data_IF_819738328388
#
_entry.id   IF_819738328388
#
_cell.length_a   1.000
_cell.length_b   1.000
_cell.length_c   1.000
_cell.angle_alpha   90.00
_cell.angle_beta   90.00
_cell.angle_gamma   90.00
#
_symmetry.space_group_name_H-M   'P 1'
#
loop_
_entity.id
_entity.type
_entity.pdbx_description
1 polymer ?
#
# COMPACT_ATOMS: atom_id res chain seq x y z
N UNK A 1 14.43 0.42 14.94
CA UNK A 1 15.04 0.87 13.72
C UNK A 1 15.22 2.24 14.28
N UNK A 2 16.51 2.40 15.07
CA UNK A 2 17.39 3.37 15.72
C UNK A 2 17.85 4.65 15.91
N UNK A 3 17.75 5.70 16.92
CA UNK A 3 18.39 6.85 17.14
C UNK A 3 20.01 6.81 16.21
N UNK A 4 20.79 7.55 15.68
CA UNK A 4 22.09 8.25 15.46
C UNK A 4 21.91 9.74 15.55
N UNK A 5 22.90 9.26 16.86
CA UNK A 5 23.82 10.38 16.85
C UNK A 5 24.81 11.12 16.02
N UNK A 6 24.95 12.00 15.14
CA UNK A 6 26.64 11.98 14.65
C UNK A 6 27.42 12.93 15.32
N UNK A 7 27.94 13.02 15.70
CA UNK A 7 29.44 14.15 16.15
C UNK A 7 30.07 14.29 14.59
N UNK A 8 30.28 15.71 14.21
CA UNK A 8 30.61 16.13 13.47
C UNK A 8 31.92 17.13 13.68
N UNK A 9 33.70 16.21 13.54
CA UNK A 9 34.36 17.27 13.78
C UNK A 9 35.34 17.78 12.29
N UNK A 10 35.26 18.67 12.08
CA UNK A 10 36.12 19.12 10.79
C UNK A 10 37.06 20.12 11.33
N UNK A 11 38.28 20.54 11.26
CA UNK A 11 39.30 20.37 10.99
C UNK A 11 39.69 21.70 9.63
N UNK A 12 40.23 22.76 9.80
CA UNK A 12 40.90 23.86 8.84
C UNK A 12 41.98 24.76 9.91
N UNK A 13 43.39 24.05 9.42
CA UNK A 13 44.24 24.84 10.08
C UNK A 13 45.13 25.36 8.78
N UNK A 14 45.46 27.09 8.96
CA UNK A 14 46.10 27.88 8.10
C UNK A 14 46.74 28.95 8.97
N UNK A 15 47.75 28.44 9.01
CA UNK A 15 49.07 30.07 8.32
C UNK A 15 48.97 31.40 8.45
N UNK A 16 49.29 31.79 9.57
CA UNK A 16 51.03 32.67 9.47
C UNK A 16 50.96 32.65 10.88
N UNK A 17 52.01 32.68 11.21
CA UNK A 17 53.21 33.57 11.85
C UNK A 17 53.16 33.99 13.40
N UNK A 18 54.15 33.02 14.51
CA UNK A 18 55.46 32.76 14.59
C UNK A 18 56.22 33.51 13.93
N UNK A 19 56.44 34.54 14.34
CA UNK A 19 58.06 35.89 13.95
C UNK A 19 57.60 36.74 15.70
N UNK A 20 58.71 36.54 16.28
CA UNK A 20 59.00 37.71 16.85
C UNK A 20 59.53 37.06 18.29
N UNK A 21 60.73 36.34 18.34
CA UNK A 21 61.85 35.80 19.42
C UNK A 21 62.90 35.40 18.47
N UNK A 22 63.60 36.15 17.91
CA UNK A 22 65.08 36.56 17.65
C UNK A 22 65.78 37.67 17.11
N UNK A 23 66.27 38.61 17.29
CA UNK A 23 67.17 39.69 16.86
C UNK A 23 67.53 40.63 18.08
N UNK A 24 69.26 39.93 17.95
CA UNK A 24 70.44 40.31 18.41
C UNK A 24 70.28 41.79 19.45
N UNK A 25 71.91 41.52 20.43
CA UNK A 25 72.77 40.92 20.75
C UNK A 25 73.87 40.83 19.45
N UNK A 26 74.31 42.28 20.29
CA UNK A 26 75.64 42.70 19.68
C UNK A 26 76.23 43.60 20.02
N UNK A 27 76.75 44.01 20.75
CA UNK A 27 78.40 44.93 21.00
C UNK A 27 78.72 45.43 22.26
N UNK A 28 79.72 44.56 22.42
CA UNK A 28 81.63 44.18 22.46
C UNK A 28 82.13 45.07 23.75
N UNK A 29 81.98 44.69 24.95
CA UNK A 29 83.37 45.15 25.52
C UNK A 29 84.76 45.62 24.95
N UNK A 30 85.91 46.91 24.73
CA UNK A 30 86.98 46.39 25.71
C UNK A 30 87.49 46.89 27.04
N UNK A 31 88.07 46.50 27.83
CA UNK A 31 88.94 46.45 28.65
C UNK A 31 90.33 47.45 28.95
N UNK A 32 90.22 48.31 29.51
CA UNK A 32 91.69 48.14 30.56
C UNK A 32 91.86 49.35 31.52
N UNK A 33 91.90 49.12 32.82
CA UNK A 33 92.51 50.47 33.75
C UNK A 33 93.41 51.78 33.09
N UNK A 34 92.97 52.75 33.87
CA UNK A 34 94.24 53.60 34.66
C UNK A 34 93.53 54.29 35.28
N UNK A 35 94.18 55.23 36.16
CA UNK A 35 94.27 55.23 37.96
C UNK A 35 93.95 56.03 38.58
N UNK A 36 93.28 55.95 39.65
CA UNK A 36 93.24 57.17 41.19
C UNK A 36 92.36 58.91 41.05
N UNK A 37 92.19 59.03 42.01
CA UNK A 37 90.98 59.08 42.95
C UNK A 37 89.95 60.16 43.08
N UNK A 38 88.43 59.46 44.20
CA UNK A 38 87.84 60.13 44.41
C UNK A 38 87.77 61.53 44.44
N UNK A 39 86.51 62.46 44.64
CA UNK A 39 85.90 62.88 45.77
C UNK A 39 84.12 62.24 45.79
N UNK A 40 83.68 61.58 46.82
CA UNK A 40 82.34 61.12 46.91
C UNK A 40 81.67 63.00 46.60
N UNK A 41 80.49 62.33 45.77
CA UNK A 41 79.37 63.40 46.16
C UNK A 41 78.08 62.82 44.86
N UNK A 42 76.88 62.46 46.16
CA UNK A 42 75.85 62.43 45.13
C UNK A 42 75.26 61.03 44.63
N UNK A 43 75.40 60.10 45.47
CA UNK A 43 74.73 58.74 45.23
C UNK A 43 73.16 58.69 45.37
N UNK A 44 72.35 59.44 45.39
CA UNK A 44 71.20 59.73 46.31
C UNK A 44 70.57 60.02 44.94
N UNK A 45 70.41 60.89 44.30
CA UNK A 45 70.11 62.08 42.82
C UNK A 45 70.30 60.94 41.58
N UNK A 46 70.32 60.23 41.12
CA UNK A 46 70.96 59.18 39.79
C UNK A 46 69.81 58.16 40.53
N UNK A 47 69.74 57.51 41.12
CA UNK A 47 69.11 56.00 42.01
C UNK A 47 67.25 56.66 41.42
N UNK A 48 67.25 57.82 42.52
CA UNK A 48 65.73 58.47 42.47
C UNK A 48 65.44 58.91 40.66
N UNK A 49 66.47 59.57 39.72
CA UNK A 49 65.76 59.64 38.55
C UNK A 49 65.51 58.30 37.99
N UNK A 50 66.58 57.17 37.78
CA UNK A 50 66.45 55.71 37.16
C UNK A 50 64.92 55.19 37.74
N UNK A 51 64.86 55.17 39.00
CA UNK A 51 63.87 54.57 39.69
C UNK A 51 62.17 55.14 39.27
N UNK A 52 62.36 56.96 39.14
CA UNK A 52 60.95 57.75 38.41
C UNK A 52 60.82 57.42 36.64
N UNK A 53 62.09 57.04 35.83
CA UNK A 53 61.97 56.50 34.72
C UNK A 53 61.12 54.92 34.67
N UNK A 54 61.85 54.12 35.37
CA UNK A 54 61.24 53.00 35.46
C UNK A 54 59.97 52.89 36.05
N UNK A 55 59.38 53.49 36.78
CA UNK A 55 57.84 53.51 37.02
C UNK A 55 56.85 54.62 35.71
N UNK A 56 57.17 55.44 35.31
CA UNK A 56 56.95 56.22 34.02
C UNK A 56 57.01 55.02 32.69
N UNK A 57 57.90 54.60 32.91
CA UNK A 57 57.87 53.08 31.61
C UNK A 57 57.03 51.96 32.34
N UNK A 58 56.58 51.44 33.52
CA UNK A 58 55.21 50.87 33.83
C UNK A 58 54.11 51.32 33.81
N UNK A 59 53.99 52.97 34.31
CA UNK A 59 52.29 53.53 33.62
C UNK A 59 52.19 53.43 32.31
N UNK A 60 53.68 53.93 31.43
CA UNK A 60 53.32 53.92 30.28
C UNK A 60 52.72 52.24 29.37
N UNK A 61 53.17 51.66 29.90
CA UNK A 61 53.04 50.17 29.99
C UNK A 61 51.17 49.66 30.51
N UNK A 62 50.85 50.02 31.14
CA UNK A 62 49.74 49.84 31.57
C UNK A 62 48.27 50.60 30.88
N UNK A 63 48.76 51.76 30.94
CA UNK A 63 48.30 52.41 29.91
C UNK A 63 47.80 52.21 28.60
N UNK A 64 48.86 51.59 27.58
CA UNK A 64 48.83 50.83 26.83
C UNK A 64 48.13 49.40 26.51
N UNK A 65 48.26 48.81 27.88
CA UNK A 65 47.37 47.59 28.35
C UNK A 65 46.34 47.91 28.36
N UNK A 66 45.96 48.76 29.17
CA UNK A 66 44.53 49.60 29.30
C UNK A 66 43.50 50.07 27.90
N UNK A 67 44.14 50.52 27.31
CA UNK A 67 43.88 51.26 25.49
C UNK A 67 43.69 49.33 25.05
N UNK A 68 44.48 48.39 25.19
CA UNK A 68 44.55 47.49 24.19
C UNK A 68 43.09 46.81 24.63
N UNK A 69 42.70 46.69 26.02
CA UNK A 69 41.32 46.47 26.90
C UNK A 69 40.46 47.16 26.43
N UNK A 70 40.58 48.24 25.90
CA UNK A 70 39.10 49.17 25.59
C UNK A 70 38.45 49.01 24.26
N UNK A 71 40.04 49.18 23.35
CA UNK A 71 39.61 48.26 22.06
C UNK A 71 39.01 46.50 22.06
N UNK A 72 39.28 45.62 22.83
CA UNK A 72 39.14 44.53 22.95
C UNK A 72 37.68 44.90 23.80
N UNK A 73 37.39 45.74 24.63
CA UNK A 73 36.14 45.67 24.89
C UNK A 73 34.88 46.17 23.57
N UNK A 74 35.43 47.12 23.08
CA UNK A 74 35.08 47.66 21.74
C UNK A 74 34.30 46.92 20.98
N UNK A 75 35.19 45.84 20.56
CA UNK A 75 34.73 44.53 19.54
C UNK A 75 33.73 43.54 20.18
N UNK A 76 34.35 43.57 21.77
CA UNK A 76 33.24 42.74 22.46
C UNK A 76 31.60 42.92 22.33
N UNK A 77 31.42 44.27 22.23
CA UNK A 77 30.15 44.71 22.66
C UNK A 77 29.62 45.03 21.12
N UNK A 78 30.38 45.18 19.68
CA UNK A 78 30.39 45.26 18.22
C UNK A 78 29.44 43.36 18.54
N UNK A 79 30.61 42.71 18.26
CA UNK A 79 29.99 41.40 18.16
C UNK A 79 28.39 40.78 19.12
N UNK A 80 28.32 41.16 20.18
CA UNK A 80 27.23 40.87 21.22
C UNK A 80 26.30 41.55 20.49
N UNK A 81 26.24 42.87 19.87
CA UNK A 81 25.06 43.90 18.87
C UNK A 81 25.21 43.00 17.98
N UNK A 82 26.15 42.52 17.28
CA UNK A 82 25.38 41.15 15.99
C UNK A 82 24.67 39.83 16.65
N UNK A 83 25.12 39.53 17.38
CA UNK A 83 24.70 38.46 17.94
C UNK A 83 23.03 38.60 18.52
N UNK A 84 22.60 39.67 18.67
CA UNK A 84 21.81 40.47 19.36
C UNK A 84 20.31 40.32 17.77
N UNK A 85 21.43 40.58 17.27
CA UNK A 85 20.36 41.03 15.59
C UNK A 85 20.64 39.39 15.08
N UNK A 86 21.06 39.11 14.64
CA UNK A 86 20.92 37.75 14.72
C UNK A 86 20.06 36.68 14.97
N UNK A 87 19.64 36.86 16.53
CA UNK A 87 18.76 36.38 16.78
C UNK A 87 17.31 36.80 17.25
N UNK A 88 17.23 38.21 16.78
CA UNK A 88 16.51 38.59 16.82
C UNK A 88 15.65 38.54 14.97
N UNK A 89 16.18 38.10 14.10
CA UNK A 89 16.03 37.72 13.37
C UNK A 89 15.53 36.15 12.69
N UNK A 90 16.25 34.73 13.85
CA UNK A 90 15.60 33.67 14.16
C UNK A 90 14.69 33.94 14.62
N UNK A 91 14.04 34.61 15.88
CA UNK A 91 13.18 35.09 16.34
C UNK A 91 12.15 34.91 14.95
N UNK A 92 12.28 36.07 14.75
CA UNK A 92 11.33 36.23 13.48
C UNK A 92 11.00 34.93 12.37
N UNK A 93 12.10 34.59 12.09
CA UNK A 93 12.09 32.69 11.36
C UNK A 93 11.13 31.72 11.67
N UNK A 94 11.36 31.83 12.84
CA UNK A 94 10.59 31.21 13.76
C UNK A 94 9.15 30.97 14.13
N UNK A 95 8.95 32.50 14.55
CA UNK A 95 7.17 32.37 14.00
C UNK A 95 6.77 32.64 13.42
N UNK A 96 7.58 32.94 11.85
CA UNK A 96 6.90 32.60 10.57
C UNK A 96 6.84 31.16 10.69
N UNK A 97 7.75 30.12 10.43
CA UNK A 97 7.95 28.76 10.37
C UNK A 97 6.52 28.65 11.73
N UNK A 98 6.49 28.50 12.86
CA UNK A 98 5.32 28.28 13.49
C UNK A 98 3.69 28.79 13.14
N UNK A 99 3.45 29.82 12.31
CA UNK A 99 2.40 30.31 11.56
C UNK A 99 2.42 29.21 10.58
N UNK A 100 3.74 28.70 9.87
CA UNK A 100 3.28 27.83 8.33
C UNK A 100 2.67 26.60 9.27
N UNK A 101 3.31 25.89 9.97
CA UNK A 101 3.32 24.85 10.68
C UNK A 101 2.00 24.60 11.30
N UNK A 102 1.25 25.79 11.61
CA UNK A 102 -0.04 25.77 12.49
C UNK A 102 -1.60 26.24 11.18
N UNK A 103 -0.57 26.66 9.90
CA UNK A 103 -1.23 26.67 8.38
C UNK A 103 -1.46 25.10 7.98
N UNK A 104 -0.70 24.32 7.81
CA UNK A 104 -0.11 23.21 6.86
C UNK A 104 -1.19 21.97 8.04
N UNK A 105 -0.82 22.10 9.54
CA UNK A 105 -1.79 21.47 10.60
C UNK A 105 -3.45 21.56 10.09
N UNK A 106 -4.13 22.78 10.00
CA UNK A 106 -5.22 23.22 9.64
C UNK A 106 -5.51 22.67 8.78
N UNK A 107 -4.61 22.73 7.47
CA UNK A 107 -5.12 22.13 5.63
C UNK A 107 -5.30 19.95 6.06
N UNK A 108 -4.40 19.84 6.54
CA UNK A 108 -4.00 18.66 7.01
C UNK A 108 -5.78 17.98 7.47
N UNK A 109 -5.96 18.70 8.72
CA UNK A 109 -7.25 18.29 9.53
C UNK A 109 -8.52 18.20 8.22
N UNK A 110 -8.26 19.64 7.56
CA UNK A 110 -9.44 19.63 6.35
C UNK A 110 -9.43 18.56 5.59
N UNK A 111 -8.16 18.06 5.02
CA UNK A 111 -8.46 17.43 4.13
C UNK A 111 -8.36 16.17 4.96
N UNK A 112 -8.55 15.60 5.64
CA UNK A 112 -8.93 14.19 6.30
C UNK A 112 -10.13 14.08 6.41
N UNK A 113 -10.93 15.23 6.88
CA UNK A 113 -12.21 15.59 7.15
C UNK A 113 -13.01 15.30 5.80
N UNK A 114 -12.16 15.58 4.63
CA UNK A 114 -12.91 15.45 3.63
C UNK A 114 -12.34 14.30 2.76
N UNK A 115 -11.68 13.03 2.83
CA UNK A 115 -11.49 11.95 2.74
C UNK A 115 -12.64 11.20 3.05
N UNK A 116 -12.80 11.30 4.63
CA UNK A 116 -13.81 10.88 5.51
C UNK A 116 -15.67 10.84 4.41
N UNK A 117 -15.46 12.37 4.10
CA UNK A 117 -16.83 12.55 3.03
C UNK A 117 -16.92 11.91 2.19
N UNK A 118 -15.78 11.68 1.14
CA UNK A 118 -15.73 11.12 0.34
C UNK A 118 -15.65 9.50 0.39
N UNK A 119 -15.10 8.69 1.02
CA UNK A 119 -15.26 7.59 1.32
C UNK A 119 -16.51 7.30 1.60
N UNK A 120 -17.44 8.30 2.65
CA UNK A 120 -18.87 7.81 2.55
C UNK A 120 -19.58 8.13 1.53
N UNK A 121 -19.16 9.19 0.56
CA UNK A 121 -19.82 9.29 -0.37
C UNK A 121 -19.72 8.34 -1.71
N UNK A 122 -18.37 7.64 -1.58
CA UNK A 122 -18.45 6.60 -3.02
C UNK A 122 -19.27 5.24 -1.80
N UNK A 123 -19.45 5.08 -0.80
CA UNK A 123 -20.09 4.22 -0.60
C UNK A 123 -21.70 4.05 -0.70
N UNK A 124 -21.94 5.24 -0.28
CA UNK A 124 -23.75 5.34 -0.34
C UNK A 124 -24.05 5.18 -1.93
N UNK A 125 -22.58 5.67 -3.17
CA UNK A 125 -23.13 5.59 -4.55
C UNK A 125 -23.09 4.10 -4.72
N UNK A 126 -22.23 3.51 -4.37
CA UNK A 126 -21.94 2.01 -4.50
C UNK A 126 -23.16 1.00 -4.29
N UNK A 127 -23.61 1.42 -2.97
CA UNK A 127 -25.14 1.32 -2.36
C UNK A 127 -26.33 0.97 -3.34
N UNK A 128 -26.18 2.37 -3.61
CA UNK A 128 -27.20 2.72 -4.33
C UNK A 128 -27.43 2.11 -6.15
N UNK A 129 -26.49 1.88 -6.49
CA UNK A 129 -25.98 1.55 -7.54
C UNK A 129 -26.45 0.03 -7.53
N UNK A 130 -25.89 -1.13 -6.66
CA UNK A 130 -25.89 -2.38 -6.20
C UNK A 130 -27.44 -2.32 -5.89
N UNK A 131 -28.38 -1.46 -5.40
CA UNK A 131 -30.19 -1.39 -4.97
C UNK A 131 -30.17 -1.26 -6.33
N UNK A 132 -30.20 -0.33 -7.13
CA UNK A 132 -30.49 -0.42 -8.76
C UNK A 132 -30.78 -1.89 -9.23
N UNK A 133 -29.26 -2.36 -9.03
CA UNK A 133 -29.04 -3.78 -10.10
C UNK A 133 -29.68 -5.17 -9.53
N UNK A 134 -30.54 -4.64 -8.14
CA UNK A 134 -30.52 -5.90 -7.33
C UNK A 134 -31.61 -7.28 -8.44
N UNK A 135 -32.31 -6.62 -9.03
CA UNK A 135 -32.86 -7.50 -9.65
C UNK A 135 -33.01 -8.07 -11.17
N UNK A 136 -31.39 -7.35 -11.51
CA UNK A 136 -30.44 -7.59 -13.04
C UNK A 136 -29.45 -9.26 -12.66
N UNK A 137 -30.12 -10.43 -13.70
CA UNK A 137 -29.37 -11.46 -13.86
C UNK A 137 -28.12 -11.02 -14.90
N UNK A 138 -27.27 -11.28 -14.99
CA UNK A 138 -26.29 -11.26 -16.06
C UNK A 138 -25.68 -12.87 -16.27
N UNK A 139 -26.28 -13.00 -17.89
CA UNK A 139 -26.49 -13.96 -18.55
C UNK A 139 -24.74 -14.39 -19.12
N UNK A 140 -23.68 -15.27 -19.12
CA UNK A 140 -22.76 -15.48 -20.05
C UNK A 140 -22.96 -16.89 -20.72
N UNK A 141 -22.67 -16.71 -22.17
CA UNK A 141 -22.60 -17.89 -22.68
C UNK A 141 -23.41 -18.18 -23.82
N UNK A 142 -24.60 -17.14 -23.85
CA UNK A 142 -25.35 -17.18 -24.72
C UNK A 142 -25.08 -16.41 -26.23
N UNK A 143 -24.87 -18.23 -27.03
CA UNK A 143 -24.23 -17.13 -28.77
C UNK A 143 -25.36 -16.11 -29.57
N UNK A 144 -24.54 -15.45 -30.36
CA UNK A 144 -24.87 -14.11 -30.78
C UNK A 144 -25.56 -14.53 -31.48
N UNK A 145 -27.07 -13.80 -31.92
CA UNK A 145 -27.82 -13.27 -33.43
C UNK A 145 -29.04 -14.84 -33.04
N UNK A 146 -28.90 -15.99 -31.98
CA UNK A 146 -30.10 -16.77 -31.51
C UNK A 146 -31.34 -16.37 -31.12
N UNK A 147 -31.38 -15.10 -30.54
CA UNK A 147 -32.22 -14.70 -29.80
C UNK A 147 -33.34 -13.88 -30.56
N UNK A 148 -33.11 -13.66 -31.93
CA UNK A 148 -33.96 -13.42 -32.69
C UNK A 148 -34.12 -11.69 -32.44
N UNK A 149 -35.67 -11.18 -32.57
CA UNK A 149 -35.70 -9.97 -33.04
C UNK A 149 -36.00 -9.65 -31.31
N UNK A 150 -36.93 -10.56 -30.32
CA UNK A 150 -37.18 -10.54 -29.57
C UNK A 150 -36.75 -11.47 -28.49
N UNK A 151 -35.14 -10.80 -27.30
CA UNK A 151 -34.59 -11.46 -26.08
C UNK A 151 -36.18 -11.61 -25.48
N UNK A 152 -36.80 -11.33 -24.91
CA UNK A 152 -37.54 -11.34 -23.94
C UNK A 152 -38.50 -12.56 -24.13
N UNK A 153 -38.74 -13.08 -25.59
CA UNK A 153 -39.41 -14.24 -25.24
C UNK A 153 -38.57 -15.53 -25.67
N UNK A 154 -37.54 -15.37 -26.09
CA UNK A 154 -36.22 -16.47 -26.26
C UNK A 154 -35.91 -16.85 -24.40
N UNK A 155 -35.12 -15.92 -24.01
CA UNK A 155 -34.94 -15.87 -22.60
C UNK A 155 -35.96 -16.84 -21.40
N UNK A 156 -37.54 -16.25 -22.28
CA UNK A 156 -38.67 -17.21 -21.28
C UNK A 156 -38.84 -18.11 -21.62
N UNK A 157 -38.57 -18.80 -22.77
CA UNK A 157 -38.68 -19.89 -23.36
C UNK A 157 -37.53 -21.12 -22.50
N UNK A 158 -36.07 -20.33 -22.66
CA UNK A 158 -34.81 -21.52 -22.57
C UNK A 158 -34.38 -20.82 -21.33
N UNK A 159 -34.92 -19.86 -20.00
CA UNK A 159 -34.72 -20.28 -18.98
C UNK A 159 -35.05 -21.23 -17.81
N UNK A 160 -36.29 -21.39 -18.03
CA UNK A 160 -37.26 -22.75 -17.30
C UNK A 160 -36.46 -23.96 -17.85
N UNK A 161 -36.42 -24.20 -19.09
CA UNK A 161 -35.11 -25.00 -19.44
C UNK A 161 -34.05 -25.25 -19.27
N UNK A 162 -32.95 -24.53 -18.79
CA UNK A 162 -31.98 -24.72 -18.30
C UNK A 162 -31.87 -24.79 -16.75
N UNK A 163 -32.82 -24.25 -16.45
CA UNK A 163 -33.00 -24.48 -15.05
C UNK A 163 -33.69 -25.23 -14.13
N UNK A 164 -34.27 -26.48 -14.68
CA UNK A 164 -35.71 -27.54 -14.48
C UNK A 164 -36.45 -26.31 -13.68
N UNK A 165 -36.93 -25.29 -13.84
CA UNK A 165 -37.76 -24.76 -13.02
C UNK A 165 -39.16 -23.98 -13.56
N UNK A 166 -40.48 -24.77 -13.42
CA UNK A 166 -41.47 -23.52 -13.97
C UNK A 166 -42.24 -22.78 -12.56
N UNK A 167 -41.81 -21.38 -13.65
CA UNK A 167 -42.08 -20.31 -13.25
C UNK A 167 -43.90 -19.44 -13.35
N UNK A 168 -44.53 -19.45 -12.56
CA UNK A 168 -45.88 -19.19 -12.17
C UNK A 168 -46.27 -18.11 -11.05
N UNK A 169 -46.49 -17.04 -11.70
CA UNK A 169 -46.85 -16.83 -13.37
C UNK A 169 -45.12 -16.85 -14.22
N UNK A 170 -45.23 -16.34 -15.45
CA UNK A 170 -44.37 -16.78 -16.46
C UNK A 170 -43.16 -15.92 -15.75
N UNK A 171 -41.83 -15.91 -16.68
CA UNK A 171 -40.54 -15.07 -16.12
C UNK A 171 -40.94 -13.50 -16.52
N UNK A 172 -41.06 -12.68 -15.94
CA UNK A 172 -41.13 -11.32 -16.90
C UNK A 172 -39.75 -10.16 -16.74
N UNK A 173 -39.65 -9.84 -17.58
CA UNK A 173 -38.40 -8.60 -18.10
C UNK A 173 -39.17 -7.38 -17.76
N UNK A 174 -38.08 -6.60 -17.21
CA UNK A 174 -38.71 -5.09 -17.05
C UNK A 174 -37.83 -4.77 -18.86
N UNK A 175 -36.38 -5.27 -18.82
CA UNK A 175 -35.49 -5.02 -19.68
C UNK A 175 -34.59 -5.85 -20.33
N UNK A 176 -34.09 -6.48 -21.28
CA UNK A 176 -32.77 -7.22 -21.36
C UNK A 176 -31.93 -6.66 -22.94
N UNK A 177 -30.98 -6.71 -22.43
CA UNK A 177 -30.05 -6.18 -23.70
C UNK A 177 -28.61 -6.91 -23.10
N UNK A 178 -28.29 -7.22 -24.55
CA UNK A 178 -26.31 -7.59 -24.59
C UNK A 178 -25.70 -5.99 -24.39
N UNK A 179 -24.78 -6.52 -23.56
CA UNK A 179 -23.50 -5.35 -23.06
C UNK A 179 -22.75 -5.25 -24.38
N UNK A 180 -22.36 -4.35 -25.26
CA UNK A 180 -21.71 -3.80 -26.15
C UNK A 180 -22.20 -4.09 -27.72
N UNK A 181 -21.51 -2.99 -28.72
CA UNK A 181 -22.12 -3.72 -30.08
C UNK A 181 -21.91 -4.77 -30.48
N UNK A 182 -22.75 -4.90 -31.17
CA UNK A 182 -22.88 -7.09 -31.94
C UNK A 182 -21.66 -6.80 -32.71
N UNK A 183 -21.30 -7.57 -32.18
CA UNK A 183 -19.57 -8.01 -32.97
C UNK A 183 -19.62 -8.59 -34.80
N UNK A 184 -19.32 -8.66 -35.64
CA UNK A 184 -19.37 -8.99 -37.26
C UNK A 184 -18.93 -10.09 -37.48
N UNK A 185 -17.41 -9.95 -36.33
CA UNK A 185 -16.74 -11.28 -37.04
C UNK A 185 -17.14 -12.77 -36.43
N UNK A 186 -18.07 -12.86 -35.12
CA UNK A 186 -18.50 -14.40 -34.99
C UNK A 186 -17.29 -14.73 -34.06
N UNK A 187 -15.72 -14.22 -34.09
CA UNK A 187 -14.79 -15.04 -33.65
C UNK A 187 -14.23 -14.59 -32.12
N UNK A 188 -15.20 -14.03 -31.43
CA UNK A 188 -15.14 -13.75 -30.11
C UNK A 188 -16.08 -14.17 -29.41
N UNK A 189 -15.46 -14.04 -27.90
CA UNK A 189 -16.83 -15.19 -26.62
C UNK A 189 -18.19 -14.08 -26.82
N UNK A 190 -18.84 -14.70 -26.97
CA UNK A 190 -20.24 -14.11 -26.83
C UNK A 190 -20.44 -13.08 -25.76
N UNK A 191 -21.04 -11.78 -26.10
CA UNK A 191 -21.45 -10.46 -25.22
C UNK A 191 -22.42 -10.91 -24.33
N UNK A 192 -22.19 -10.76 -22.55
CA UNK A 192 -23.12 -10.67 -21.55
C UNK A 192 -24.36 -10.27 -22.09
N UNK A 193 -25.87 -11.27 -21.53
CA UNK A 193 -26.94 -10.42 -21.56
C UNK A 193 -27.16 -9.95 -19.92
N UNK A 194 -27.70 -8.81 -19.71
CA UNK A 194 -28.16 -8.22 -18.95
C UNK A 194 -29.38 -8.06 -19.01
N UNK A 195 -30.67 -9.20 -17.95
CA UNK A 195 -32.05 -9.13 -17.61
C UNK A 195 -32.08 -8.48 -16.84
N UNK A 196 -32.91 -7.65 -16.71
CA UNK A 196 -33.97 -6.90 -15.23
C UNK A 196 -34.89 -8.19 -14.78
N UNK A 197 -35.36 -8.14 -14.14
CA UNK A 197 -36.48 -9.23 -13.77
C UNK A 197 -37.43 -8.11 -13.21
N UNK A 198 -38.85 -8.24 -13.51
CA UNK A 198 -39.42 -7.40 -13.07
C UNK A 198 -39.73 -7.72 -11.29
N UNK A 199 -39.61 -9.00 -10.99
CA UNK A 199 -39.49 -9.94 -9.58
C UNK A 199 -38.74 -10.35 -8.96
N UNK A 200 -38.43 -9.57 -7.69
CA UNK A 200 -37.49 -9.86 -7.46
C UNK A 200 -36.95 -11.28 -6.99
N UNK A 201 -38.11 -12.20 -6.62
CA UNK A 201 -38.38 -13.84 -6.03
C UNK A 201 -37.56 -14.40 -7.13
N UNK A 202 -38.21 -14.46 -8.52
CA UNK A 202 -37.86 -15.42 -9.96
C UNK A 202 -36.60 -14.58 -10.23
N UNK A 203 -36.03 -13.36 -9.73
CA UNK A 203 -34.44 -13.01 -9.96
C UNK A 203 -33.61 -14.10 -9.28
N UNK A 204 -34.02 -14.34 -7.38
CA UNK A 204 -32.97 -14.74 -6.79
C UNK A 204 -33.62 -16.48 -6.90
N UNK A 205 -34.60 -17.02 -7.06
CA UNK A 205 -34.40 -18.10 -7.70
C UNK A 205 -34.02 -18.80 -8.89
N UNK A 206 -33.51 -17.85 -9.63
CA UNK A 206 -32.55 -17.71 -10.76
C UNK A 206 -30.94 -18.36 -10.40
N UNK A 207 -31.17 -17.14 -9.81
CA UNK A 207 -29.42 -16.85 -9.02
C UNK A 207 -28.96 -18.20 -8.06
N UNK A 208 -30.26 -18.72 -7.26
CA UNK A 208 -29.91 -19.51 -6.66
C UNK A 208 -29.86 -20.60 -6.99
N UNK A 209 -30.44 -21.55 -8.22
CA UNK A 209 -30.53 -22.06 -8.99
C UNK A 209 -29.24 -22.26 -9.24
N UNK A 210 -28.44 -21.37 -10.45
CA UNK A 210 -27.58 -21.05 -10.60
C UNK A 210 -26.22 -21.37 -9.96
N UNK A 211 -25.89 -21.20 -8.57
CA UNK A 211 -25.44 -21.29 -7.47
C UNK A 211 -25.03 -22.62 -6.93
N UNK A 212 -26.44 -23.42 -7.02
CA UNK A 212 -26.77 -24.93 -6.62
C UNK A 212 -25.77 -25.87 -7.90
N UNK A 213 -26.57 -25.19 -8.95
CA UNK A 213 -26.03 -26.33 -10.36
C UNK A 213 -24.99 -26.19 -11.03
N UNK A 214 -23.78 -24.55 -10.95
CA UNK A 214 -23.09 -24.10 -11.36
C UNK A 214 -23.17 -23.54 -12.85
N UNK A 215 -22.87 -25.04 -13.40
CA UNK A 215 -22.64 -24.37 -15.16
C UNK A 215 -24.11 -25.28 -15.47
N UNK A 216 -24.64 -24.17 -16.39
CA UNK A 216 -26.56 -24.98 -16.58
C UNK A 216 -25.56 -25.65 -18.12
N UNK A 217 -26.09 -26.38 -18.31
CA UNK A 217 -26.12 -27.35 -19.89
C UNK A 217 -27.90 -27.79 -20.21
N UNK A 218 -27.76 -27.29 -21.43
CA UNK A 218 -29.43 -27.23 -22.32
C UNK A 218 -29.03 -27.55 -23.93
N UNK A 219 -28.60 -29.05 -24.22
CA UNK A 219 -28.01 -29.03 -25.23
C UNK A 219 -26.57 -28.95 -25.66
N UNK A 220 -26.52 -28.03 -26.78
CA UNK A 220 -24.95 -27.65 -26.81
C UNK A 220 -24.77 -26.39 -26.14
N UNK A 221 -25.71 -25.84 -25.59
CA UNK A 221 -25.62 -24.67 -24.98
C UNK A 221 -25.01 -24.61 -23.37
N UNK A 222 -24.16 -23.77 -23.16
CA UNK A 222 -23.35 -23.65 -21.83
C UNK A 222 -23.64 -22.24 -21.43
N UNK A 223 -24.21 -22.18 -20.29
CA UNK A 223 -24.51 -21.08 -19.22
C UNK A 223 -24.28 -20.94 -18.11
N UNK A 224 -23.75 -19.96 -18.15
CA UNK A 224 -23.36 -19.30 -16.34
C UNK A 224 -24.13 -18.17 -16.06
N UNK A 225 -24.76 -18.03 -15.26
CA UNK A 225 -25.50 -17.30 -14.46
C UNK A 225 -24.62 -16.34 -13.38
N UNK A 226 -25.24 -15.12 -12.98
CA UNK A 226 -24.37 -14.41 -12.02
C UNK A 226 -25.47 -13.16 -11.44
N UNK A 227 -25.14 -12.64 -10.38
CA UNK A 227 -25.76 -11.15 -10.20
C UNK A 227 -25.38 -10.04 -10.93
N UNK A 228 -25.59 -9.16 -11.19
CA UNK A 228 -25.25 -7.88 -11.93
C UNK A 228 -24.65 -6.83 -10.49
N UNK A 229 -23.38 -6.87 -10.15
CA UNK A 229 -22.65 -5.75 -9.08
C UNK A 229 -22.23 -4.73 -9.43
N UNK A 230 -22.36 -3.69 -8.73
CA UNK A 230 -21.51 -2.49 -8.95
C UNK A 230 -19.86 -2.72 -9.26
N UNK A 231 -19.03 -2.25 -9.87
CA UNK A 231 -17.60 -2.53 -9.74
C UNK A 231 -16.99 -2.46 -9.27
N UNK A 232 -17.38 -1.80 -7.82
CA UNK A 232 -16.60 -2.06 -6.72
C UNK A 232 -16.93 -2.79 -6.03
N UNK A 233 -18.23 -3.26 -5.85
CA UNK A 233 -18.76 -4.92 -4.83
C UNK A 233 -18.30 -5.88 -5.46
N UNK A 234 -18.21 -5.74 -6.75
CA UNK A 234 -17.58 -7.11 -7.86
C UNK A 234 -16.21 -7.21 -7.46
N UNK A 235 -15.42 -6.17 -7.54
CA UNK A 235 -13.79 -5.87 -6.90
C UNK A 235 -13.56 -6.45 -5.51
N UNK A 236 -14.36 -5.98 -4.59
CA UNK A 236 -14.30 -6.28 -3.14
C UNK A 236 -15.05 -7.87 -2.61
N UNK A 237 -15.73 -8.46 -3.89
CA UNK A 237 -16.23 -10.08 -3.84
C UNK A 237 -14.98 -10.91 -4.43
N UNK A 238 -14.28 -10.56 -5.24
CA UNK A 238 -13.15 -10.72 -6.19
C UNK A 238 -12.33 -11.24 -5.05
N UNK A 239 -11.77 -10.00 -4.36
CA UNK A 239 -10.81 -9.99 -3.42
C UNK A 239 -10.94 -11.21 -2.37
N UNK A 240 -12.02 -11.23 -1.68
CA UNK A 240 -12.66 -12.39 -0.88
C UNK A 240 -11.97 -13.78 -1.67
N UNK A 241 -12.34 -14.15 -2.92
CA UNK A 241 -12.50 -15.17 -3.44
C UNK A 241 -11.11 -15.24 -2.97
N UNK A 242 -10.04 -14.80 -3.59
CA UNK A 242 -9.01 -15.01 -3.52
C UNK A 242 -8.67 -16.05 -2.18
N UNK A 243 -9.54 -15.75 -0.81
CA UNK A 243 -8.85 -16.37 0.45
C UNK A 243 -9.82 -17.81 0.18
N UNK A 244 -10.48 -18.16 -0.78
CA UNK A 244 -11.46 -19.55 -0.74
C UNK A 244 -10.31 -20.72 -1.02
N UNK A 245 -8.56 -20.42 -1.21
CA UNK A 245 -8.07 -21.59 -1.63
C UNK A 245 -7.69 -22.16 -0.22
N UNK A 246 -7.12 -21.20 0.11
CA UNK A 246 -6.56 -20.82 2.08
C UNK A 246 -7.60 -21.41 3.03
N UNK A 247 -9.06 -20.95 3.15
CA UNK A 247 -10.34 -21.25 4.01
C UNK A 247 -10.47 -23.12 3.65
N UNK A 248 -10.36 -23.01 2.40
CA UNK A 248 -10.42 -24.92 2.41
C UNK A 248 -9.13 -25.52 2.81
N UNK A 249 -8.34 -24.94 2.73
CA UNK A 249 -7.12 -25.96 3.51
C UNK A 249 -6.89 -26.03 5.21
N UNK A 250 -7.65 -24.69 5.57
CA UNK A 250 -8.37 -24.81 7.01
C UNK A 250 -9.39 -26.01 7.38
N UNK A 251 -10.14 -26.16 6.49
CA UNK A 251 -11.38 -26.88 6.87
C UNK A 251 -12.42 -26.44 7.22
N UNK A 252 -11.85 -25.41 7.13
CA UNK A 252 -13.51 -24.21 7.92
C UNK A 252 -14.89 -24.06 7.23
N UNK A 253 -16.06 -24.14 7.84
CA UNK A 253 -16.85 -23.32 6.75
C UNK A 253 -17.28 -22.25 6.43
N UNK A 254 -17.13 -21.69 4.96
CA UNK A 254 -17.13 -19.95 4.95
C UNK A 254 -18.42 -19.97 3.68
N UNK A 255 -18.76 -18.68 3.57
CA UNK A 255 -19.17 -18.29 2.23
C UNK A 255 -19.29 -17.05 1.98
N UNK A 256 -19.74 -16.09 0.88
CA UNK A 256 -20.00 -14.80 0.65
C UNK A 256 -21.25 -14.12 0.93
N UNK A 257 -21.81 -13.80 1.51
CA UNK A 257 -23.28 -13.03 1.57
C UNK A 257 -23.43 -11.76 0.29
N UNK A 258 -24.09 -11.09 0.29
CA UNK A 258 -24.36 -10.42 -0.58
C UNK A 258 -24.13 -8.99 0.65
N UNK A 259 -23.97 -7.67 0.18
CA UNK A 259 -23.10 -7.32 -1.39
C UNK A 259 -21.78 -7.70 -1.05
N UNK A 260 -21.02 -8.17 -0.49
CA UNK A 260 -19.76 -8.27 -0.47
C UNK A 260 -19.34 -8.47 1.28
N UNK A 261 -20.14 -9.95 1.73
CA UNK A 261 -19.40 -9.87 3.30
C UNK A 261 -18.99 -11.66 3.20
N UNK A 262 -18.35 -11.79 3.63
CA UNK A 262 -17.30 -13.03 4.17
C UNK A 262 -17.42 -13.65 5.54
N UNK A 263 -18.74 -15.02 5.46
CA UNK A 263 -18.84 -15.57 6.96
C UNK A 263 -17.68 -16.60 7.45
N UNK A 264 -17.86 -17.01 8.18
CA UNK A 264 -16.35 -18.06 8.53
C UNK A 264 -17.07 -18.83 9.44
N UNK A 265 -17.35 -20.22 9.45
CA UNK A 265 -17.51 -20.82 11.33
C UNK A 265 -16.25 -21.60 11.50
N UNK A 266 -16.03 -21.44 12.24
CA UNK A 266 -14.90 -22.22 13.15
C UNK A 266 -15.35 -22.46 14.58
N UNK A 267 -15.53 -23.96 14.93
CA UNK A 267 -15.64 -24.58 16.46
C UNK A 267 -16.78 -23.98 16.63
N UNK A 268 -17.60 -23.92 15.44
CA UNK A 268 -19.35 -23.43 15.84
C UNK A 268 -19.57 -21.87 16.46
N UNK A 269 -18.61 -21.13 16.29
CA UNK A 269 -18.53 -19.59 16.05
C UNK A 269 -18.02 -19.66 15.16
N UNK A 270 -19.18 -18.38 14.47
CA UNK A 270 -19.12 -17.56 12.93
C UNK A 270 -18.81 -16.18 13.21
N UNK A 271 -18.17 -16.02 12.42
CA UNK A 271 -17.50 -13.96 12.49
C UNK A 271 -17.87 -13.74 10.94
N UNK A 272 -18.09 -12.39 11.00
CA UNK A 272 -18.18 -12.04 9.31
C UNK A 272 -17.44 -10.65 9.35
N UNK A 273 -16.69 -10.56 8.13
CA UNK A 273 -15.56 -10.14 7.76
C UNK A 273 -16.18 -9.10 6.52
N UNK A 274 -15.87 -7.62 6.41
CA UNK A 274 -16.92 -6.66 5.61
C UNK A 274 -15.63 -6.30 4.64
N UNK A 275 -14.63 -6.38 5.39
CA UNK A 275 -13.16 -6.49 4.42
C UNK A 275 -12.10 -7.59 4.53
N UNK A 276 -11.75 -7.32 3.46
CA UNK A 276 -10.79 -8.45 2.94
C UNK A 276 -9.51 -8.62 3.33
N UNK A 277 -8.96 -6.98 4.20
CA UNK A 277 -7.96 -7.00 4.98
C UNK A 277 -8.14 -7.58 6.38
N UNK A 278 -9.22 -7.19 7.28
CA UNK A 278 -9.87 -7.71 8.27
C UNK A 278 -9.54 -9.57 8.20
N UNK A 279 -10.20 -9.49 6.89
CA UNK A 279 -10.33 -11.29 7.06
C UNK A 279 -8.61 -12.12 7.31
N UNK A 280 -7.85 -11.11 6.57
CA UNK A 280 -6.28 -11.51 5.92
C UNK A 280 -5.79 -11.71 7.66
N UNK A 281 -5.83 -10.14 8.40
CA UNK A 281 -5.20 -10.32 9.58
C UNK A 281 -5.82 -11.80 10.54
N UNK A 282 -6.69 -11.85 10.09
CA UNK A 282 -7.79 -12.93 11.21
C UNK A 282 -6.69 -14.25 10.87
N UNK A 283 -6.78 -14.58 9.14
CA UNK A 283 -6.23 -15.97 9.02
C UNK A 283 -4.67 -16.15 9.36
N UNK A 284 -4.36 -14.98 8.89
CA UNK A 284 -2.80 -14.42 9.91
C UNK A 284 -2.60 -14.99 11.05
N UNK A 285 -3.63 -14.67 11.85
CA UNK A 285 -3.60 -15.06 13.04
C UNK A 285 -3.83 -16.55 14.04
N UNK A 286 -4.52 -16.79 12.83
CA UNK A 286 -5.14 -18.50 13.00
C UNK A 286 -3.83 -19.50 11.99
N UNK A 287 -3.16 -18.89 11.37
CA UNK A 287 -1.99 -19.53 10.69
C UNK A 287 -1.08 -20.19 12.14
N UNK A 288 -0.90 -18.46 12.98
CA UNK A 288 0.56 -18.68 14.30
C UNK A 288 0.07 -19.51 15.15
N UNK A 289 -1.82 -19.20 15.62
CA UNK A 289 -2.00 -19.95 16.91
C UNK A 289 -1.71 -21.88 16.40
N UNK A 290 -1.88 -21.97 15.08
CA UNK A 290 -1.91 -23.86 14.96
C UNK A 290 -0.49 -23.67 14.84
N UNK A 291 0.55 -23.10 14.47
CA UNK A 291 2.17 -22.97 14.60
C UNK A 291 2.54 -23.35 15.64
N UNK A 292 2.14 -22.79 16.79
CA UNK A 292 2.75 -22.42 18.25
C UNK A 292 2.00 -23.32 18.98
N UNK A 293 1.05 -24.34 18.41
CA UNK A 293 0.49 -25.07 19.46
C UNK A 293 0.78 -26.72 18.77
N UNK A 294 1.78 -27.07 17.74
CA UNK A 294 2.12 -27.76 16.65
C UNK A 294 3.45 -27.93 17.56
N UNK A 295 4.24 -26.62 17.46
CA UNK A 295 5.60 -26.20 18.06
C UNK A 295 5.57 -26.87 19.46
N UNK A 296 4.50 -27.08 20.52
CA UNK A 296 4.50 -26.99 21.96
C UNK A 296 4.28 -28.64 21.62
N UNK A 297 3.77 -29.22 20.89
CA UNK A 297 3.54 -30.44 21.21
C UNK A 297 4.43 -31.67 20.66
N UNK A 298 5.60 -31.03 20.33
CA UNK A 298 6.99 -31.41 20.53
C UNK A 298 7.08 -32.20 21.74
N UNK A 299 7.88 -33.76 21.76
CA UNK A 299 7.79 -33.47 22.98
C UNK A 299 9.57 -33.43 23.17
N UNK A 300 10.32 -32.63 24.38
CA UNK A 300 11.41 -32.68 24.41
C UNK A 300 11.83 -33.73 24.53
N UNK A 301 12.49 -34.72 23.65
CA UNK A 301 12.93 -35.76 23.51
C UNK A 301 14.34 -35.89 24.79
N UNK A 302 14.26 -36.64 25.71
CA UNK A 302 15.49 -36.39 27.06
C UNK A 302 16.74 -36.59 26.35
N UNK A 303 17.70 -35.78 26.27
CA UNK A 303 19.10 -35.76 25.68
C UNK A 303 19.76 -36.92 25.56
N UNK A 304 19.88 -37.88 25.14
CA UNK A 304 21.11 -38.78 24.83
C UNK A 304 22.17 -38.45 25.48
N UNK A 305 22.37 -39.07 26.20
CA UNK A 305 24.41 -39.16 26.82
C UNK A 305 24.84 -39.75 25.77
N UNK A 306 26.15 -39.30 25.15
CA UNK A 306 26.93 -40.15 24.64
C UNK A 306 27.65 -41.15 25.71
N UNK A 307 28.25 -42.52 25.20
CA UNK A 307 28.80 -43.86 25.05
C UNK A 307 27.65 -44.85 25.81
N UNK A 308 27.50 -46.01 24.91
CA UNK A 308 28.77 -46.49 24.24
C UNK A 308 28.58 -47.24 23.19
N UNK A 309 29.82 -47.59 22.51
CA UNK A 309 29.84 -48.54 21.66
C UNK A 309 29.19 -49.70 21.43
N UNK A 310 28.10 -50.43 21.12
CA UNK A 310 28.33 -51.70 20.76
C UNK A 310 27.85 -52.41 19.68
N UNK A 311 28.84 -53.04 19.07
CA UNK A 311 28.61 -53.80 17.23
C UNK A 311 27.81 -54.39 17.17
N UNK A 312 26.55 -53.83 16.70
CA UNK A 312 25.55 -55.25 15.84
C UNK A 312 25.72 -54.91 14.64
N UNK A 313 25.33 -55.86 13.77
CA UNK A 313 25.83 -56.13 12.47
C UNK A 313 24.77 -55.70 12.09
N UNK A 314 24.90 -54.99 10.63
CA UNK A 314 23.53 -54.21 9.75
C UNK A 314 23.01 -55.22 9.42
N UNK A 315 21.65 -55.10 9.28
CA UNK A 315 20.78 -56.41 8.18
C UNK A 315 20.80 -55.26 7.05
N UNK A 316 21.52 -56.67 5.75
CA UNK A 316 20.84 -56.55 4.29
C UNK A 316 19.92 -55.65 4.29
N UNK A 317 20.36 -54.38 3.13
CA UNK A 317 19.08 -53.23 2.09
C UNK A 317 18.44 -54.13 1.64
N UNK A 318 16.89 -54.59 1.82
CA UNK A 318 16.20 -55.11 1.36
C UNK A 318 15.83 -54.52 -0.16
N UNK A 319 15.86 -55.37 -0.92
CA UNK A 319 15.98 -55.24 -2.76
C UNK A 319 14.60 -54.17 -3.37
N UNK A 320 14.81 -53.16 -3.95
CA UNK A 320 13.91 -52.40 -4.38
C UNK A 320 12.77 -52.84 -5.13
N UNK A 321 11.71 -52.35 -4.98
CA UNK A 321 10.98 -52.75 -5.82
C UNK A 321 11.15 -52.93 -7.48
N UNK A 322 10.62 -53.89 -8.08
CA UNK A 322 10.20 -53.74 -9.25
C UNK A 322 9.49 -53.69 -10.06
N UNK A 323 9.73 -52.51 -11.07
CA UNK A 323 8.76 -51.81 -11.74
C UNK A 323 8.02 -52.84 -12.35
N UNK A 324 6.63 -53.36 -12.12
CA UNK A 324 6.08 -54.01 -12.87
C UNK A 324 5.28 -52.65 -14.12
N UNK A 325 5.74 -52.97 -15.26
CA UNK A 325 5.23 -52.33 -16.59
C UNK A 325 3.64 -52.52 -16.57
N UNK A 326 3.32 -51.37 -16.17
CA UNK A 326 1.80 -51.30 -16.44
C UNK A 326 1.39 -51.52 -17.73
N UNK A 327 1.10 -52.32 -18.27
CA UNK A 327 0.42 -53.37 -19.91
C UNK A 327 -0.50 -53.41 -19.34
N UNK A 328 -1.79 -52.55 -19.15
CA UNK A 328 -3.14 -52.93 -18.96
C UNK A 328 -4.21 -51.68 -19.12
N UNK A 329 -4.95 -51.07 -19.90
CA UNK A 329 -5.75 -49.68 -20.11
C UNK A 329 -7.35 -49.95 -18.93
N UNK A 330 -7.51 -51.27 -18.46
CA UNK A 330 -8.51 -51.52 -18.03
C UNK A 330 -8.66 -51.55 -16.69
N UNK A 331 -7.48 -51.44 -15.79
CA UNK A 331 -7.45 -51.35 -14.46
C UNK A 331 -7.99 -49.64 -13.93
N UNK A 332 -8.27 -49.09 -14.72
CA UNK A 332 -7.95 -47.45 -13.94
C UNK A 332 -9.41 -46.93 -13.63
N UNK A 333 -10.18 -47.93 -13.73
CA UNK A 333 -12.01 -48.06 -13.32
C UNK A 333 -12.47 -48.20 -12.75
N UNK A 334 -11.73 -49.78 -11.34
CA UNK A 334 -12.95 -50.31 -10.52
C UNK A 334 -11.76 -50.10 -9.20
N UNK A 335 -10.52 -48.80 -9.21
CA UNK A 335 -10.06 -48.15 -8.06
C UNK A 335 -10.64 -46.55 -8.01
N UNK A 336 -11.02 -46.17 -9.29
CA UNK A 336 -11.87 -44.77 -9.06
C UNK A 336 -13.23 -45.14 -8.87
N UNK A 337 -13.92 -46.53 -8.85
CA UNK A 337 -15.10 -46.44 -8.32
C UNK A 337 -15.24 -46.31 -6.61
N UNK A 338 -13.90 -47.05 -6.43
CA UNK A 338 -14.05 -47.40 -4.69
C UNK A 338 -13.69 -46.31 -4.15
N UNK A 339 -13.03 -44.56 -4.61
CA UNK A 339 -12.11 -43.52 -3.99
C UNK A 339 -13.41 -42.95 -4.24
N UNK A 340 -14.47 -43.05 -4.82
CA UNK A 340 -15.47 -42.61 -5.33
C UNK A 340 -16.28 -42.86 -4.31
N UNK A 341 -16.87 -44.16 -3.97
CA UNK A 341 -17.73 -44.59 -3.09
C UNK A 341 -17.63 -44.58 -1.73
N UNK A 342 -16.26 -44.24 -1.30
CA UNK A 342 -16.26 -44.12 0.06
C UNK A 342 -16.46 -42.38 0.75
N UNK A 343 -16.60 -41.61 -0.18
CA UNK A 343 -17.35 -40.15 -0.12
C UNK A 343 -18.37 -40.36 -0.04
N UNK A 344 -19.65 -41.01 0.01
CA UNK A 344 -20.83 -40.76 0.00
C UNK A 344 -21.25 -41.14 1.36
N UNK A 345 -20.35 -41.74 1.89
CA UNK A 345 -20.91 -41.54 3.77
C UNK A 345 -20.78 -41.15 4.60
N UNK A 346 -20.34 -39.76 4.92
CA UNK A 346 -20.17 -39.15 5.02
C UNK A 346 -20.68 -37.48 4.25
N UNK A 347 -22.08 -37.44 4.63
CA UNK A 347 -23.08 -36.20 4.10
C UNK A 347 -22.56 -35.10 3.72
N UNK A 348 -21.41 -34.76 3.19
CA UNK A 348 -21.18 -33.24 2.03
C UNK A 348 -22.19 -33.23 1.08
N UNK A 349 -23.17 -32.73 1.02
CA UNK A 349 -23.48 -32.12 -0.21
C UNK A 349 -23.66 -30.20 -0.44
N UNK A 350 -22.61 -29.40 -1.31
CA UNK A 350 -22.16 -28.43 -1.57
C UNK A 350 -20.71 -28.28 -0.73
N UNK A 351 -19.81 -28.65 -2.16
CA UNK A 351 -18.59 -27.89 -2.56
C UNK A 351 -17.72 -28.84 -3.57
N UNK A 352 -18.26 -28.32 -4.82
CA UNK A 352 -18.29 -28.53 -6.03
C UNK A 352 -18.29 -27.40 -7.17
N UNK A 353 -18.23 -26.39 -6.62
CA UNK A 353 -18.93 -25.19 -7.82
C UNK A 353 -17.53 -23.93 -8.08
N UNK A 354 -16.35 -24.29 -7.15
CA UNK A 354 -15.51 -23.02 -8.14
C UNK A 354 -14.30 -23.14 -8.77
N UNK A 355 -14.18 -24.89 -8.92
CA UNK A 355 -13.06 -25.80 -9.81
C UNK A 355 -13.11 -25.15 -11.47
N UNK A 356 -13.15 -24.53 -12.19
CA UNK A 356 -12.65 -24.79 -13.38
C UNK A 356 -11.33 -23.74 -13.45
N UNK A 357 -10.01 -24.16 -13.87
CA UNK A 357 -9.08 -23.31 -13.97
C UNK A 357 -9.28 -22.04 -15.18
N UNK A 358 -8.98 -20.75 -14.45
CA UNK A 358 -8.61 -20.33 -15.65
C UNK A 358 -7.02 -20.41 -16.54
N UNK A 359 -7.40 -21.41 -17.78
CA UNK A 359 -6.21 -21.92 -18.69
C UNK A 359 -5.38 -20.55 -18.88
N UNK A 360 -4.02 -20.60 -18.08
CA UNK A 360 -2.18 -20.09 -18.84
C UNK A 360 -2.06 -21.12 -19.72
N UNK A 361 -1.76 -20.55 -20.95
CA UNK A 361 -0.68 -21.23 -21.85
C UNK A 361 -0.88 -20.62 -22.91
N UNK A 362 0.06 -19.85 -23.57
CA UNK A 362 1.66 -19.46 -23.53
C UNK A 362 1.80 -18.81 -25.04
N UNK A 363 2.48 -17.82 -24.74
CA UNK A 363 3.20 -17.32 -26.20
C UNK A 363 4.29 -16.73 -24.80
N UNK A 364 5.43 -17.24 -25.38
CA UNK A 364 6.37 -17.21 -24.73
C UNK A 364 7.06 -15.53 -25.78
N UNK A 365 8.86 -14.85 -25.05
CA UNK A 365 9.50 -14.31 -25.05
C UNK A 365 10.52 -13.18 -24.42
N UNK A 366 10.75 -14.28 -24.29
CA UNK A 366 12.68 -13.49 -23.47
C UNK A 366 12.76 -12.39 -22.60
N UNK A 367 13.40 -12.61 -21.42
CA UNK A 367 14.26 -11.99 -20.81
C UNK A 367 15.16 -10.70 -21.56
N UNK A 368 15.15 -9.08 -21.25
CA UNK A 368 16.20 -8.52 -21.53
C UNK A 368 15.82 -7.05 -20.71
N UNK A 369 16.72 -7.26 -19.46
CA UNK A 369 17.01 -5.50 -19.15
C UNK A 369 17.99 -4.65 -19.52
N UNK A 370 17.67 -3.67 -19.82
CA UNK A 370 18.96 -2.18 -19.43
C UNK A 370 18.00 -1.74 -19.09
N UNK A 371 18.37 -0.75 -18.49
CA UNK A 371 18.56 0.40 -16.81
C UNK A 371 18.02 1.64 -18.45
N UNK A 372 17.40 2.83 -18.40
CA UNK A 372 17.27 3.91 -18.65
C UNK A 372 15.88 4.72 -18.27
N UNK A 373 15.54 5.68 -17.72
CA UNK A 373 14.89 6.91 -18.15
C UNK A 373 13.44 6.87 -17.98
N UNK A 374 12.79 7.68 -17.21
CA UNK A 374 11.28 7.89 -17.16
C UNK A 374 10.74 8.69 -18.46
N UNK A 375 9.49 8.72 -19.36
CA UNK A 375 8.99 9.05 -20.35
C UNK A 375 8.41 10.17 -20.16
N UNK A 376 8.85 11.27 -21.07
CA UNK A 376 8.28 12.35 -20.60
C UNK A 376 6.66 12.77 -21.06
N UNK A 377 6.58 14.02 -19.83
CA UNK A 377 4.98 14.75 -19.42
C UNK A 377 4.48 14.91 -20.82
N UNK A 378 3.19 14.65 -21.06
CA UNK A 378 2.81 15.34 -22.55
C UNK A 378 1.85 16.87 -22.01
N UNK A 379 2.50 18.11 -22.43
CA UNK A 379 2.30 19.39 -22.42
C UNK A 379 1.27 19.63 -23.51
N UNK A 380 0.10 20.23 -22.72
CA UNK A 380 -0.99 21.27 -23.36
C UNK A 380 -1.37 20.90 -24.38
N UNK A 381 -2.51 20.49 -24.52
CA UNK A 381 -3.44 20.70 -25.71
C UNK A 381 -4.31 22.05 -25.79
N UNK A 382 -3.87 23.50 -26.40
CA UNK A 382 -4.59 24.15 -26.49
C UNK A 382 -5.78 23.87 -27.33
N UNK A 383 -6.47 23.97 -27.12
CA UNK A 383 -8.31 23.92 -27.98
C UNK A 383 -8.99 25.33 -28.10
N UNK A 384 -8.43 25.55 -29.73
CA UNK A 384 -9.56 26.97 -29.63
C UNK A 384 -10.45 26.63 -29.98
N UNK A 385 -11.50 27.33 -28.95
CA UNK A 385 -12.72 26.85 -29.40
C UNK A 385 -13.25 27.97 -30.10
N UNK A 386 -13.39 27.80 -31.42
CA UNK A 386 -14.59 28.85 -32.76
C UNK A 386 -15.88 28.98 -31.80
N UNK A 387 -15.85 30.16 -31.16
CA UNK A 387 -17.53 31.25 -31.12
C UNK A 387 -17.88 31.49 -32.46
N UNK A 388 -18.86 30.84 -32.61
CA UNK A 388 -20.11 30.81 -34.08
C UNK A 388 -21.07 29.34 -33.88
N UNK A 389 -22.10 29.54 -33.82
CA UNK A 389 -23.05 28.77 -34.31
C UNK A 389 -24.09 28.09 -33.01
N UNK A 390 -25.22 29.09 -32.13
CA UNK A 390 -26.05 28.53 -31.46
C UNK A 390 -27.40 29.16 -31.93
N UNK A 391 -28.18 27.80 -32.14
CA UNK A 391 -29.53 28.41 -33.31
C UNK A 391 -30.47 28.60 -31.46
N UNK A 392 -31.34 30.08 -31.94
CA UNK A 392 -32.37 30.51 -31.10
C UNK A 392 -33.23 29.29 -31.05
N UNK A 393 -34.03 28.93 -30.21
CA UNK A 393 -35.05 28.59 -29.67
C UNK A 393 -36.59 29.45 -30.16
N UNK A 394 -37.64 28.86 -31.08
CA UNK A 394 -38.57 29.39 -31.73
C UNK A 394 -39.45 29.83 -30.11
N UNK A 395 -40.17 30.95 -30.07
CA UNK A 395 -41.04 31.36 -28.42
C UNK A 395 -42.46 30.70 -28.94
N UNK A 396 -43.05 30.24 -28.13
CA UNK A 396 -44.15 29.33 -28.16
C UNK A 396 -45.78 30.23 -28.49
N UNK A 397 -46.69 29.81 -27.87
CA UNK A 397 -48.26 30.29 -27.14
C UNK A 397 -48.32 30.64 -25.74
N UNK A 398 -48.27 31.05 -24.83
CA UNK A 398 -49.47 31.67 -23.62
C UNK A 398 -50.61 30.28 -23.73
N UNK A 399 -50.84 29.69 -23.00
CA UNK A 399 -51.75 29.20 -21.96
C UNK A 399 -52.17 29.73 -20.45
N UNK A 400 -53.17 29.94 -20.52
CA UNK A 400 -53.49 30.72 -18.82
C UNK A 400 -53.79 29.54 -17.63
N UNK A 401 -53.60 30.84 -16.66
CA UNK A 401 -53.68 30.31 -15.33
C UNK A 401 -55.47 30.01 -15.04
N UNK A 402 -55.06 28.79 -14.12
CA UNK A 402 -56.57 28.44 -14.08
C UNK A 402 -56.16 27.52 -12.33
N UNK A 403 -55.97 28.18 -11.35
CA UNK A 403 -56.32 27.62 -10.18
C UNK A 403 -58.20 27.84 -9.97
N UNK A 404 -58.22 26.64 -9.65
CA UNK A 404 -59.87 26.27 -8.72
C UNK A 404 -60.42 24.75 -9.60
N UNK A 405 -59.83 23.83 -8.32
CA UNK A 405 -61.20 23.09 -7.45
C UNK A 405 -60.36 22.31 -6.84
#
# INVERSE_FOLDING_TARGET
MPRGKTTGKVTGKSTRQLLFSEALQQQKHPSAADSSPLPCANMTEDIQGATMDRVLQEISAVSRKLEGMDNAMVALTAETRSMRLDLAGFQSQLSGLDQRVATVETQVASWTDRDLELSHLRSKLTDLEDKSRRNNVRLLGFPEGVEGAEIFSYLQDILPKLTDITFDPPLEFQRAHRLGPRRQDGNGRPHPIIACMLRHTQARQLLQTARTQGLLRSGNLEIRMSADFSKETADRRKAFLSFHTQLRHLEVKFGLFEPARMWITKNGESQNFYDPEDLRTFLERLQDQTQSMEMAAYPLQPSRSPHQSTSHLAPAPAPAPEMRSITDPHSWGRDFERLVKSHDDRGQVLQAVYDTPLSHNDSSLTFLCPHGSPPPVPTKLKTRMNRQNRPTPPGGPLLPDASTV
#
